data_IF_872285683580
#
_entry.id   IF_872285683580
#
_cell.length_a   1.000
_cell.length_b   1.000
_cell.length_c   1.000
_cell.angle_alpha   90.00
_cell.angle_beta   90.00
_cell.angle_gamma   90.00
#
_symmetry.space_group_name_H-M   'P 1'
#
loop_
_entity.id
_entity.type
_entity.pdbx_description
1 polymer ?
#
# COMPACT_ATOMS: atom_id res chain seq x y z
N UNK A 1 -36.99 -3.65 -35.31
CA UNK A 1 -35.78 -4.43 -34.63
C UNK A 1 -36.03 -4.20 -33.88
N UNK A 2 -36.02 -5.62 -32.53
CA UNK A 2 -35.60 -5.48 -31.37
C UNK A 2 -34.50 -5.15 -31.07
N UNK A 3 -34.57 -3.70 -30.16
CA UNK A 3 -33.04 -3.38 -29.31
C UNK A 3 -32.99 -4.67 -28.50
N UNK A 4 -31.24 -5.16 -28.19
CA UNK A 4 -30.95 -5.79 -27.55
C UNK A 4 -30.34 -4.67 -26.44
N UNK A 5 -31.46 -4.91 -25.14
CA UNK A 5 -30.73 -4.35 -24.10
C UNK A 5 -29.57 -5.22 -23.04
N UNK A 6 -28.18 -4.57 -23.46
CA UNK A 6 -27.34 -4.85 -22.82
C UNK A 6 -27.43 -5.32 -21.42
N UNK A 7 -27.77 -6.64 -20.65
CA UNK A 7 -28.26 -7.07 -19.66
C UNK A 7 -27.05 -5.68 -18.47
N UNK A 8 -27.44 -4.99 -17.68
CA UNK A 8 -26.32 -4.70 -16.25
C UNK A 8 -26.11 -5.48 -15.64
N UNK A 9 -25.11 -5.64 -15.76
CA UNK A 9 -23.97 -6.70 -15.61
C UNK A 9 -23.94 -5.90 -13.71
N UNK A 10 -24.36 -6.27 -12.55
CA UNK A 10 -24.63 -5.96 -11.33
C UNK A 10 -23.56 -5.83 -11.00
N UNK A 11 -22.25 -5.27 -10.06
CA UNK A 11 -21.28 -5.63 -9.85
C UNK A 11 -21.22 -6.41 -8.38
N UNK A 12 -22.39 -7.00 -8.25
CA UNK A 12 -22.49 -8.10 -7.09
C UNK A 12 -22.12 -9.07 -6.78
N UNK A 13 -21.46 -9.70 -8.66
CA UNK A 13 -20.96 -11.27 -8.17
C UNK A 13 -19.70 -11.16 -8.10
N UNK A 14 -18.79 -10.11 -7.76
CA UNK A 14 -17.50 -9.90 -7.67
C UNK A 14 -17.37 -10.35 -5.92
N UNK A 15 -18.04 -9.71 -5.74
CA UNK A 15 -18.19 -9.31 -3.62
C UNK A 15 -18.40 -11.26 -3.06
N UNK A 16 -19.07 -11.95 -3.62
CA UNK A 16 -19.11 -12.76 -2.86
C UNK A 16 -18.10 -13.83 -2.38
N UNK A 17 -16.71 -13.66 -2.66
CA UNK A 17 -15.68 -14.10 -2.30
C UNK A 17 -15.13 -13.61 -1.54
N UNK A 18 -15.40 -12.54 -0.83
CA UNK A 18 -14.23 -11.56 0.25
C UNK A 18 -15.29 -11.89 1.28
N UNK A 19 -14.23 -12.56 2.69
CA UNK A 19 -15.41 -12.50 4.25
C UNK A 19 -14.22 -12.10 4.62
N UNK A 20 -15.40 -11.67 6.17
CA UNK A 20 -14.52 -10.88 7.27
C UNK A 20 -13.26 -11.79 7.68
N UNK A 21 -11.98 -11.18 8.10
CA UNK A 21 -11.27 -11.55 8.25
C UNK A 21 -10.53 -12.12 7.05
N UNK A 22 -11.00 -11.90 5.90
CA UNK A 22 -9.68 -12.27 4.67
C UNK A 22 -8.71 -11.13 4.22
N UNK A 23 -7.51 -11.51 4.25
CA UNK A 23 -6.72 -10.31 3.67
C UNK A 23 -6.25 -9.92 2.23
N UNK A 24 -6.26 -9.31 2.40
CA UNK A 24 -5.98 -7.96 0.71
C UNK A 24 -4.91 -7.21 0.91
N UNK A 25 -3.98 -7.79 -0.59
CA UNK A 25 -3.12 -6.86 -1.13
C UNK A 25 -2.44 -6.45 -2.42
N UNK A 26 -1.64 -6.40 -3.17
CA UNK A 26 -1.37 -6.35 -4.41
C UNK A 26 -1.49 -7.75 -4.71
N UNK A 27 -1.34 -8.43 -5.99
CA UNK A 27 -0.95 -8.81 -6.65
C UNK A 27 0.52 -9.93 -6.67
N UNK A 28 1.17 -10.01 -6.04
CA UNK A 28 2.38 -10.27 -5.98
C UNK A 28 3.25 -10.96 -6.94
N UNK A 29 3.74 -11.36 -7.87
CA UNK A 29 4.60 -12.29 -9.06
C UNK A 29 6.04 -12.58 -8.27
N UNK A 30 6.16 -11.83 -7.21
CA UNK A 30 8.12 -12.17 -6.99
C UNK A 30 8.29 -11.05 -5.61
N UNK A 31 8.57 -12.00 -5.01
CA UNK A 31 9.33 -10.71 -3.25
C UNK A 31 10.46 -10.94 -2.76
N UNK A 32 10.52 -10.22 -2.17
CA UNK A 32 12.21 -9.99 -1.55
C UNK A 32 12.02 -9.28 -0.63
N UNK A 33 13.10 -8.76 0.17
CA UNK A 33 13.25 -8.49 1.55
C UNK A 33 14.08 -7.03 1.35
N UNK A 34 13.61 -5.85 1.85
CA UNK A 34 14.95 -5.06 1.88
C UNK A 34 14.24 -3.94 3.23
N UNK A 35 15.52 -3.20 3.59
CA UNK A 35 15.37 -2.59 4.71
C UNK A 35 14.21 -1.36 4.49
N UNK A 36 13.74 -0.95 5.57
CA UNK A 36 12.75 -0.07 5.82
C UNK A 36 13.42 1.23 6.57
N UNK A 37 13.94 2.01 5.58
CA UNK A 37 14.94 3.12 6.30
C UNK A 37 14.11 4.52 6.95
N UNK A 38 14.66 5.03 7.40
CA UNK A 38 13.78 6.15 8.33
C UNK A 38 13.40 7.88 7.25
N UNK A 39 12.64 8.16 7.48
CA UNK A 39 12.39 9.33 6.91
C UNK A 39 12.03 9.04 5.23
N UNK A 40 11.82 7.91 4.88
CA UNK A 40 10.84 7.31 3.12
C UNK A 40 9.49 6.52 3.86
N UNK A 41 8.43 7.61 2.97
CA UNK A 41 6.90 7.38 2.55
C UNK A 41 6.82 6.91 1.57
N UNK A 42 6.76 5.41 1.79
CA UNK A 42 6.08 4.55 0.12
C UNK A 42 4.78 4.02 0.06
N UNK A 43 4.28 4.91 -1.19
CA UNK A 43 2.32 4.01 -1.26
C UNK A 43 2.62 3.56 -2.55
N UNK A 44 1.82 2.50 -2.26
CA UNK A 44 1.03 1.96 -3.59
C UNK A 44 0.07 1.69 -3.81
N UNK A 45 -0.95 2.08 -5.18
CA UNK A 45 -2.13 1.99 -5.40
C UNK A 45 -2.55 0.75 -5.69
N UNK A 46 -3.80 0.58 -5.21
CA UNK A 46 -4.47 -0.63 -4.93
C UNK A 46 -6.17 -0.26 -5.48
N UNK A 47 -6.85 -1.34 -6.16
CA UNK A 47 -8.26 -1.18 -6.30
C UNK A 47 -8.92 -1.80 -5.29
N UNK A 48 -9.91 -1.21 -4.84
CA UNK A 48 -11.17 -1.80 -3.35
C UNK A 48 -12.71 -1.70 -4.15
N UNK A 49 -12.82 -3.03 -3.82
CA UNK A 49 -14.41 -2.65 -3.90
C UNK A 49 -14.82 -2.34 -3.07
N UNK A 50 -16.40 -1.70 -2.89
CA UNK A 50 -16.98 -1.84 -1.95
C UNK A 50 -16.89 -2.68 -1.15
N UNK A 51 -15.74 -2.26 0.63
CA UNK A 51 -15.42 -3.51 1.27
C UNK A 51 -15.35 -2.28 2.96
N UNK A 52 -15.65 -2.68 3.77
CA UNK A 52 -15.09 -2.63 5.16
C UNK A 52 -13.81 -3.28 5.49
N UNK A 53 -12.63 -2.41 6.43
CA UNK A 53 -11.60 -2.80 7.05
C UNK A 53 -11.13 -2.63 8.13
N UNK A 54 -10.60 -3.49 8.64
CA UNK A 54 -10.46 -3.03 10.11
C UNK A 54 -8.87 -3.14 10.36
N UNK A 55 -8.13 -3.60 9.84
CA UNK A 55 -6.40 -3.88 10.04
C UNK A 55 -6.19 -3.09 8.44
N UNK A 56 -4.54 -2.45 9.03
CA UNK A 56 -3.56 -2.20 7.70
C UNK A 56 -2.52 -3.20 8.51
N UNK A 57 -1.98 -3.97 7.96
CA UNK A 57 -0.13 -4.76 8.16
C UNK A 57 0.65 -4.92 7.57
N UNK A 58 1.91 -5.12 7.80
CA UNK A 58 3.03 -5.06 7.36
C UNK A 58 3.98 -6.74 7.34
N UNK A 59 4.58 -7.28 6.85
CA UNK A 59 5.60 -8.22 7.81
C UNK A 59 7.03 -8.22 7.93
N UNK A 60 7.50 -7.52 8.83
CA UNK A 60 8.72 -7.89 9.79
C UNK A 60 9.16 -9.22 9.12
N UNK A 61 10.49 -9.19 8.31
CA UNK A 61 11.42 -9.99 8.14
C UNK A 61 12.90 -10.54 9.04
N UNK A 62 13.16 -8.94 9.20
CA UNK A 62 14.53 -8.48 10.36
C UNK A 62 13.80 -7.61 11.32
N UNK A 63 14.05 -7.93 12.72
CA UNK A 63 13.52 -6.54 13.63
C UNK A 63 14.67 -5.48 13.44
N UNK A 64 14.00 -4.79 13.62
CA UNK A 64 14.79 -2.90 13.67
C UNK A 64 15.06 -3.33 14.77
N UNK A 65 15.85 -1.63 15.56
CA UNK A 65 16.51 -1.98 16.30
C UNK A 65 15.03 -1.68 17.61
N UNK A 66 15.71 -1.33 19.09
CA UNK A 66 14.99 -1.39 20.24
C UNK A 66 13.67 -0.39 20.02
N UNK A 67 12.47 -0.34 20.43
CA UNK A 67 11.92 1.14 19.95
C UNK A 67 11.66 1.63 18.54
N UNK A 68 12.13 0.95 17.87
CA UNK A 68 11.82 1.10 15.96
C UNK A 68 10.43 0.91 15.73
N UNK A 69 9.49 1.67 15.27
CA UNK A 69 7.93 2.02 14.94
C UNK A 69 8.27 2.61 13.09
N UNK A 70 7.00 1.47 12.68
CA UNK A 70 6.47 1.91 11.41
C UNK A 70 5.44 2.60 11.70
N UNK A 71 4.76 3.45 10.69
CA UNK A 71 3.62 3.79 10.78
C UNK A 71 3.31 3.38 9.23
N UNK A 72 1.32 3.50 9.19
CA UNK A 72 0.69 3.07 8.01
C UNK A 72 -0.59 3.40 7.82
N UNK A 73 -0.84 4.06 6.61
CA UNK A 73 -1.76 4.46 6.25
C UNK A 73 -2.64 4.19 4.86
N UNK A 74 -3.55 5.06 4.40
CA UNK A 74 -4.28 5.29 3.41
C UNK A 74 -4.70 6.45 2.84
N UNK A 75 -4.10 6.76 1.56
CA UNK A 75 -4.29 8.00 0.47
C UNK A 75 -5.59 7.74 -0.28
N UNK A 76 -6.05 8.97 -0.48
CA UNK A 76 -6.97 9.06 -1.85
C UNK A 76 -6.14 9.03 -3.23
N UNK A 77 -6.61 8.43 -3.99
CA UNK A 77 -6.01 8.51 -5.18
C UNK A 77 -6.15 10.22 -6.01
N UNK A 78 -5.16 10.64 -6.67
CA UNK A 78 -5.48 11.82 -7.25
C UNK A 78 -6.63 11.47 -8.62
N UNK A 79 -7.19 12.26 -8.84
CA UNK A 79 -8.43 12.65 -9.61
C UNK A 79 -7.52 12.80 -11.24
N UNK A 80 -6.54 13.47 -11.01
CA UNK A 80 -6.20 14.14 -11.90
C UNK A 80 -4.73 13.20 -12.62
N UNK A 81 -3.84 12.73 -11.68
CA UNK A 81 -2.90 11.96 -11.97
C UNK A 81 -3.03 10.68 -11.37
N UNK A 82 -1.79 9.76 -11.85
CA UNK A 82 -1.52 8.40 -11.06
C UNK A 82 -1.14 8.68 -10.30
N UNK A 83 -1.67 9.44 -8.96
CA UNK A 83 -0.59 9.74 -7.84
C UNK A 83 -1.15 9.71 -6.49
N UNK A 84 -1.13 9.33 -5.36
CA UNK A 84 -1.70 9.81 -4.00
C UNK A 84 -1.73 10.95 -3.85
N UNK A 85 -3.02 11.17 -3.34
CA UNK A 85 -3.33 12.80 -2.82
C UNK A 85 -3.40 13.37 -1.39
N UNK A 86 -4.69 13.11 -0.75
CA UNK A 86 -5.13 13.20 0.09
C UNK A 86 -5.10 12.22 1.30
N UNK A 87 -4.46 12.27 2.82
CA UNK A 87 -4.84 11.23 3.41
C UNK A 87 -6.18 10.91 3.53
N UNK A 88 -6.67 9.95 3.59
CA UNK A 88 -7.73 9.41 4.03
C UNK A 88 -7.42 8.69 5.70
N UNK A 89 -6.66 8.07 5.87
CA UNK A 89 -6.44 7.54 7.58
C UNK A 89 -5.15 7.30 7.42
N UNK A 90 -4.48 8.15 8.74
CA UNK A 90 -3.61 7.60 9.18
C UNK A 90 -3.71 6.62 10.28
N UNK A 91 -3.51 5.42 10.09
CA UNK A 91 -3.69 3.94 11.23
C UNK A 91 -2.60 3.77 12.88
N UNK A 92 -1.71 4.65 12.79
CA UNK A 92 -1.27 5.22 13.54
C UNK A 92 -0.09 4.13 13.59
N UNK A 93 0.95 4.34 14.48
CA UNK A 93 2.03 3.23 14.13
C UNK A 93 2.10 2.26 15.12
N UNK A 94 3.01 0.97 14.62
CA UNK A 94 3.18 -0.10 15.44
C UNK A 94 4.83 -0.31 15.39
N UNK A 95 4.62 -1.24 16.40
CA UNK A 95 6.35 -1.88 16.88
C UNK A 95 7.06 -2.78 15.66
N UNK A 96 7.80 -2.25 15.23
CA UNK A 96 8.87 -3.09 14.01
C UNK A 96 10.13 -3.68 14.81
N UNK A 97 10.10 -3.68 15.80
CA UNK A 97 11.72 -4.01 16.23
C UNK A 97 11.24 -5.85 16.74
N UNK A 98 10.40 -6.48 16.20
CA UNK A 98 9.99 -7.74 16.35
C UNK A 98 9.93 -8.56 15.26
N UNK A 99 9.72 -9.48 15.13
CA UNK A 99 9.26 -10.52 13.68
C UNK A 99 7.78 -10.67 13.07
N UNK A 100 7.89 -11.13 11.84
CA UNK A 100 6.51 -11.20 11.65
C UNK A 100 5.30 -10.04 11.48
N UNK A 101 4.29 -10.66 11.73
CA UNK A 101 2.96 -9.70 10.91
C UNK A 101 3.25 -8.64 11.85
N UNK A 102 2.85 -7.70 11.46
CA UNK A 102 2.46 -5.77 12.45
C UNK A 102 1.12 -5.37 11.65
N UNK A 103 0.42 -4.72 12.23
CA UNK A 103 -1.07 -4.62 12.48
C UNK A 103 -1.13 -3.58 13.28
N UNK A 104 -2.06 -2.21 12.48
CA UNK A 104 -2.49 -1.30 13.08
C UNK A 104 -4.05 -1.38 12.73
N UNK A 105 -5.03 -1.25 13.95
CA UNK A 105 -6.43 -1.04 14.30
C UNK A 105 -7.12 0.17 13.29
N UNK A 106 -7.50 -0.16 12.69
CA UNK A 106 -8.64 0.90 11.30
C UNK A 106 -10.12 0.11 12.16
N UNK A 107 -10.75 1.34 11.36
CA UNK A 107 -12.30 1.59 10.99
C UNK A 107 -12.09 1.93 9.66
N UNK A 108 -12.53 1.40 8.57
CA UNK A 108 -12.66 2.42 7.55
C UNK A 108 -13.40 1.68 6.61
N UNK A 109 -14.45 2.12 5.83
CA UNK A 109 -15.25 1.70 4.74
C UNK A 109 -15.02 2.09 3.79
N UNK A 110 -14.55 1.67 2.30
CA UNK A 110 -14.52 2.38 1.36
C UNK A 110 -15.02 1.70 -0.10
N UNK A 111 -14.98 3.30 -0.82
CA UNK A 111 -16.12 2.79 -1.99
C UNK A 111 -15.22 2.24 -3.08
N UNK A 112 -15.86 1.92 -3.78
CA UNK A 112 -15.11 1.19 -5.02
C UNK A 112 -13.97 2.36 -5.61
N UNK A 113 -13.09 1.98 -5.66
CA UNK A 113 -12.03 2.96 -6.15
C UNK A 113 -10.43 2.21 -6.10
N UNK A 114 -9.51 3.19 -6.55
CA UNK A 114 -8.74 3.44 -5.86
C UNK A 114 -8.02 4.31 -5.30
N UNK A 115 -7.58 3.11 -4.46
CA UNK A 115 -6.56 4.10 -2.93
C UNK A 115 -4.98 3.62 -3.00
N UNK A 116 -4.35 4.31 -2.21
CA UNK A 116 -2.41 4.10 -2.17
C UNK A 116 -2.63 3.61 -0.76
N UNK A 117 -2.17 2.54 -0.39
CA UNK A 117 -1.58 1.93 1.12
C UNK A 117 -0.27 2.46 1.40
N UNK A 118 0.00 3.13 2.15
CA UNK A 118 1.36 4.15 2.60
C UNK A 118 1.95 3.38 3.69
N UNK A 119 3.28 3.67 3.76
CA UNK A 119 3.93 3.11 5.12
C UNK A 119 4.90 4.07 5.03
N UNK A 120 5.30 4.65 6.59
CA UNK A 120 6.22 5.07 6.51
C UNK A 120 7.45 4.22 7.51
N UNK A 121 8.84 4.14 7.40
CA UNK A 121 9.79 4.21 8.54
C UNK A 121 9.64 5.50 9.29
N UNK A 122 8.79 5.20 10.47
CA UNK A 122 8.61 6.78 11.79
C UNK A 122 9.66 7.03 12.10
N UNK A 123 10.10 5.83 13.07
CA UNK A 123 11.40 5.36 14.02
C UNK A 123 12.27 4.55 14.11
N UNK A 124 13.19 4.47 13.93
CA UNK A 124 14.14 3.87 12.92
C UNK A 124 15.73 4.19 14.50
N UNK A 125 15.54 3.42 15.25
CA UNK A 125 16.40 3.07 16.55
C UNK A 125 17.43 2.29 16.26
N UNK A 126 18.93 2.47 16.10
CA UNK A 126 20.12 1.90 15.96
C UNK A 126 20.07 1.29 14.47
N UNK A 127 19.46 0.04 14.16
CA UNK A 127 19.57 -0.77 12.80
C UNK A 127 17.72 -0.42 12.31
N UNK A 128 17.43 -0.50 10.97
CA UNK A 128 15.83 -0.38 10.13
C UNK A 128 15.41 -1.92 10.35
N UNK A 129 14.35 -1.97 10.49
CA UNK A 129 13.53 -3.29 10.26
C UNK A 129 14.19 -3.57 8.64
N UNK A 130 14.04 -4.71 8.80
CA UNK A 130 14.05 -5.25 6.92
C UNK A 130 12.46 -5.68 6.90
N UNK A 131 11.93 -5.39 6.10
CA UNK A 131 10.28 -5.95 5.91
C UNK A 131 10.43 -6.89 4.07
N UNK A 132 8.73 -7.60 4.36
CA UNK A 132 8.91 -8.19 2.70
C UNK A 132 8.04 -6.97 2.27
N UNK A 133 9.01 -7.38 1.09
CA UNK A 133 8.91 -6.11 -0.59
C UNK A 133 8.41 -7.19 -1.96
N UNK A 134 7.75 -6.21 -2.48
CA UNK A 134 7.59 -6.87 -3.83
C UNK A 134 8.50 -6.19 -4.83
N UNK A 135 9.21 -7.41 -5.66
CA UNK A 135 9.91 -6.79 -6.72
C UNK A 135 9.59 -6.59 -7.79
N UNK A 136 8.33 -7.33 -8.08
CA UNK A 136 7.62 -7.85 -9.33
C UNK A 136 6.40 -7.26 -9.20
N UNK A 137 5.40 -6.48 -9.50
CA UNK A 137 3.82 -6.43 -9.76
C UNK A 137 3.53 -6.27 -10.89
N UNK A 138 2.61 -6.81 -11.24
CA UNK A 138 1.89 -6.51 -12.51
C UNK A 138 0.60 -5.66 -11.73
N UNK A 139 0.56 -4.38 -11.87
CA UNK A 139 -0.32 -4.06 -11.53
C UNK A 139 -1.27 -3.43 -12.91
N UNK A 140 -2.57 -4.23 -13.51
CA UNK A 140 -3.06 -3.73 -14.11
C UNK A 140 -3.54 -2.54 -14.46
N UNK A 141 -3.90 -1.75 -13.70
CA UNK A 141 -4.54 -0.34 -13.41
C UNK A 141 -3.54 0.53 -13.33
N UNK A 142 -2.41 0.28 -13.27
CA UNK A 142 -1.23 1.50 -13.00
C UNK A 142 -0.30 1.30 -14.66
N UNK A 143 0.32 2.77 -14.91
CA UNK A 143 0.43 2.98 -16.28
C UNK A 143 2.10 2.69 -15.52
N UNK A 144 2.56 1.76 -16.83
CA UNK A 144 4.35 1.04 -17.17
C UNK A 144 4.91 2.61 -16.94
N UNK A 145 5.68 2.97 -16.16
CA UNK A 145 6.22 4.31 -16.16
C UNK A 145 8.17 3.77 -16.93
N UNK A 146 8.20 2.97 -17.65
CA UNK A 146 9.39 2.12 -18.07
C UNK A 146 9.16 1.24 -19.03
N UNK A 147 9.97 1.93 -20.23
CA UNK A 147 9.83 0.97 -21.31
C UNK A 147 10.70 -0.29 -21.23
N UNK A 148 11.88 0.11 -20.45
CA UNK A 148 13.27 -0.78 -20.13
C UNK A 148 13.30 -2.37 -19.61
N UNK A 149 11.87 -2.06 -18.36
CA UNK A 149 11.04 -3.40 -17.54
C UNK A 149 9.86 -3.40 -17.50
N UNK A 150 9.24 -4.13 -18.64
CA UNK A 150 7.98 -4.43 -18.98
C UNK A 150 7.85 -5.13 -17.59
N UNK A 151 8.33 -6.19 -17.20
CA UNK A 151 8.29 -6.94 -15.99
C UNK A 151 8.53 -6.59 -14.35
N UNK A 152 9.20 -5.53 -14.43
CA UNK A 152 9.85 -4.24 -13.18
C UNK A 152 8.82 -3.25 -12.58
N UNK A 153 7.82 -2.70 -13.21
CA UNK A 153 7.24 -1.95 -13.00
C UNK A 153 6.90 -1.89 -11.65
N UNK A 154 7.54 -1.84 -10.43
CA UNK A 154 7.00 -1.18 -9.30
C UNK A 154 6.00 -0.36 -9.28
N UNK A 155 4.60 -0.51 -9.29
CA UNK A 155 3.49 0.95 -9.31
C UNK A 155 3.34 1.40 -7.84
N UNK A 156 4.56 1.99 -7.71
CA UNK A 156 4.65 2.70 -6.55
C UNK A 156 5.43 3.99 -6.57
N UNK A 157 5.78 4.84 -5.78
CA UNK A 157 5.95 6.49 -5.14
C UNK A 157 6.62 6.11 -3.99
N UNK A 158 8.13 6.74 -3.78
CA UNK A 158 9.25 6.98 -2.86
C UNK A 158 8.83 8.73 -2.78
N UNK A 159 8.55 9.21 -1.47
CA UNK A 159 8.79 10.41 -0.89
C UNK A 159 9.76 10.00 0.17
N UNK A 160 10.87 11.32 0.05
CA UNK A 160 12.48 11.27 0.94
C UNK A 160 12.25 12.48 2.40
N UNK A 161 12.38 12.55 2.74
CA UNK A 161 12.64 13.38 4.08
C UNK A 161 11.71 13.94 4.98
N UNK A 162 10.06 12.58 4.73
CA UNK A 162 9.33 12.86 5.94
C UNK A 162 9.49 12.15 7.10
N UNK A 163 8.92 13.38 8.12
CA UNK A 163 9.02 13.42 9.50
C UNK A 163 8.59 12.74 10.05
N UNK A 164 8.89 12.22 10.97
CA UNK A 164 8.09 11.07 11.89
C UNK A 164 6.96 11.68 12.53
N UNK A 165 6.26 10.81 13.32
CA UNK A 165 5.15 11.62 14.46
C UNK A 165 3.54 11.67 13.34
N UNK A 166 3.68 11.68 12.43
CA UNK A 166 2.66 11.28 11.39
C UNK A 166 2.44 11.31 10.29
N UNK A 167 1.43 10.76 9.29
CA UNK A 167 1.54 10.79 8.16
C UNK A 167 1.39 12.25 7.44
N UNK A 168 1.99 12.95 6.36
CA UNK A 168 1.50 14.06 5.92
C UNK A 168 0.12 14.51 5.59
N UNK A 169 -0.93 15.31 5.96
CA UNK A 169 -2.25 15.40 5.26
C UNK A 169 -2.33 15.21 3.62
N UNK A 170 -0.97 15.61 3.21
CA UNK A 170 -1.05 15.64 1.38
C UNK A 170 -0.07 15.31 1.43
N UNK A 171 0.06 13.97 0.58
CA UNK A 171 0.97 12.84 -0.25
C UNK A 171 2.38 14.24 -0.38
N UNK A 172 3.75 14.10 -0.23
CA UNK A 172 4.85 14.83 -0.99
C UNK A 172 4.58 14.67 -2.47
N UNK A 173 4.84 15.83 -3.23
CA UNK A 173 5.06 16.45 -4.47
C UNK A 173 6.23 15.95 -4.80
N UNK A 174 6.32 15.41 -5.89
CA UNK A 174 7.93 15.03 -6.42
C UNK A 174 8.56 13.76 -6.26
N UNK A 175 7.74 13.12 -5.30
CA UNK A 175 7.95 12.01 -4.98
C UNK A 175 8.47 10.71 -6.26
N UNK A 176 9.42 10.02 -6.05
CA UNK A 176 10.17 9.27 -6.79
C UNK A 176 9.05 7.83 -7.45
N UNK A 177 9.66 7.80 -8.71
CA UNK A 177 8.64 6.26 -8.83
C UNK A 177 9.67 5.34 -8.59
N UNK A 178 9.33 4.11 -8.11
CA UNK A 178 10.10 2.79 -7.56
C UNK A 178 10.10 2.04 -8.56
N UNK A 179 10.29 2.88 -9.58
CA UNK A 179 10.59 1.83 -11.24
C UNK A 179 11.14 0.96 -10.94
N UNK A 180 11.67 -0.32 -11.34
CA UNK A 180 12.93 -1.17 -11.34
C UNK A 180 13.72 -1.27 -10.50
N UNK A 181 14.23 -0.91 -9.61
CA UNK A 181 15.18 -1.47 -9.14
C UNK A 181 14.70 -1.24 -7.46
N UNK A 182 13.72 -0.39 -7.11
CA UNK A 182 13.39 -0.55 -5.26
C UNK A 182 11.99 -0.88 -5.12
N UNK A 183 12.03 -2.02 -4.25
CA UNK A 183 11.24 -3.23 -3.85
C UNK A 183 10.46 -2.15 -3.11
N UNK A 184 8.97 -2.68 -2.84
CA UNK A 184 7.33 -1.78 -2.57
C UNK A 184 7.75 -2.61 -1.28
N UNK A 185 7.64 -2.07 0.28
CA UNK A 185 7.00 -2.93 1.10
C UNK A 185 5.70 -3.31 0.99
N UNK A 186 5.64 -4.07 1.29
CA UNK A 186 4.36 -5.19 1.24
C UNK A 186 3.36 -4.95 2.22
N UNK A 187 2.14 -4.27 1.82
CA UNK A 187 1.09 -3.81 3.13
C UNK A 187 -0.09 -4.05 2.52
N UNK A 188 -0.72 -5.32 3.55
CA UNK A 188 -2.05 -5.42 3.60
C UNK A 188 -3.00 -5.25 4.03
N UNK A 189 -4.30 -4.88 3.57
CA UNK A 189 -5.73 -5.16 4.62
C UNK A 189 -5.98 -6.16 5.07
N UNK A 190 -7.16 -6.05 6.20
CA UNK A 190 -7.62 -7.36 6.38
C UNK A 190 -9.38 -6.72 6.18
N UNK A 191 -10.48 -7.34 5.94
CA UNK A 191 -11.78 -7.02 5.32
C UNK A 191 -12.19 -7.71 6.66
N UNK A 192 -13.22 -6.39 7.61
CA UNK A 192 -13.65 -6.37 8.43
C UNK A 192 -15.03 -7.29 8.71
#
# INVERSE_FOLDING_TARGET
>A
MPLFRKPAITPALALSKYKAGDYFTLPIVSTQTGNANSGFLVAFPLFFPNISIDRIGCLVTVAGGVGSLGRMGIYNASTTAAYPSSLLIDGGTVSVSTTGNREVTVALTLAAGFYWLAYLADTVVTSAPTMRQQNVCINPFAPIVSTNTLFQSGSGVRAAGVASGSLPATFPAGATDLGGTGGIHIIYTRIA
#
